data_IF_885546559342
#
_entry.id   IF_885546559342
#
_cell.length_a   1.000
_cell.length_b   1.000
_cell.length_c   1.000
_cell.angle_alpha   90.00
_cell.angle_beta   90.00
_cell.angle_gamma   90.00
#
_symmetry.space_group_name_H-M   'P 1'
#
loop_
_entity.id
_entity.type
_entity.pdbx_description
1 polymer ?
#
# COMPACT_ATOMS: atom_id res chain seq x y z
N UNK A 1 3.12 -3.37 -12.34
CA UNK A 1 2.46 -2.59 -11.39
C UNK A 1 2.79 -3.00 -9.56
N UNK A 2 2.96 -2.05 -9.36
CA UNK A 2 3.32 -1.60 -7.58
C UNK A 2 3.26 -2.91 -6.91
N UNK A 3 1.99 -3.08 -6.91
CA UNK A 3 1.71 -4.61 -6.13
C UNK A 3 1.92 -5.88 -6.49
N UNK A 4 2.90 -5.98 -7.67
CA UNK A 4 3.12 -7.36 -7.96
C UNK A 4 4.05 -7.93 -7.09
N UNK A 5 5.16 -7.75 -5.99
CA UNK A 5 5.42 -8.02 -5.29
C UNK A 5 5.06 -8.86 -4.01
N UNK A 6 3.31 -8.24 -3.51
CA UNK A 6 2.42 -8.72 -2.99
C UNK A 6 1.93 -9.83 -3.39
N UNK A 7 1.27 -9.93 -4.40
CA UNK A 7 0.16 -10.90 -5.31
C UNK A 7 0.67 -12.46 -4.83
N UNK A 8 -0.39 -13.06 -5.07
CA UNK A 8 0.17 -14.81 -4.28
C UNK A 8 1.21 -14.97 -3.66
N UNK A 9 1.53 -13.94 -2.42
CA UNK A 9 3.26 -14.32 -1.24
C UNK A 9 1.60 -14.04 -0.07
N UNK A 10 3.10 -15.12 1.02
CA UNK A 10 2.82 -14.83 2.69
C UNK A 10 2.99 -13.65 3.03
N UNK A 11 2.56 -12.79 3.08
CA UNK A 11 2.63 -11.45 3.47
C UNK A 11 3.74 -11.03 5.33
N UNK A 12 3.26 -12.10 5.99
CA UNK A 12 4.30 -12.43 7.29
C UNK A 12 5.64 -12.28 6.80
N UNK A 13 6.33 -13.38 5.73
CA UNK A 13 7.95 -13.49 5.16
C UNK A 13 8.36 -11.59 4.61
N UNK A 14 7.54 -10.65 4.43
CA UNK A 14 7.36 -9.71 3.67
C UNK A 14 7.80 -8.29 4.68
N UNK A 15 6.11 -8.53 5.66
CA UNK A 15 6.60 -7.63 6.66
C UNK A 15 6.71 -8.10 8.28
N UNK A 16 7.43 -7.33 9.06
CA UNK A 16 7.08 -7.36 10.46
C UNK A 16 5.99 -7.70 10.91
N UNK A 17 4.73 -7.21 11.04
CA UNK A 17 3.61 -7.02 11.19
C UNK A 17 2.85 -6.78 9.62
N UNK A 18 1.93 -7.60 9.14
CA UNK A 18 1.37 -7.43 8.08
C UNK A 18 -0.23 -6.54 8.05
N UNK A 19 -0.21 -5.91 9.06
CA UNK A 19 -1.63 -5.22 8.91
C UNK A 19 -1.87 -3.97 7.81
N UNK A 20 -3.21 -4.14 7.75
CA UNK A 20 -3.65 -3.13 6.15
C UNK A 20 -3.11 -2.12 6.30
N UNK A 21 -2.69 -1.27 7.61
CA UNK A 21 -2.75 0.22 7.60
C UNK A 21 -0.88 0.43 7.22
N UNK A 22 0.19 -1.01 7.32
CA UNK A 22 1.43 -1.09 7.28
C UNK A 22 1.41 -1.94 5.72
N UNK A 23 0.77 -2.37 5.08
CA UNK A 23 0.47 -2.28 3.88
C UNK A 23 0.62 -1.24 2.85
N UNK A 24 -0.83 -0.74 3.19
CA UNK A 24 -1.20 0.50 2.83
C UNK A 24 -0.03 1.57 2.57
N UNK A 25 0.82 1.76 3.43
CA UNK A 25 1.83 3.13 3.89
C UNK A 25 2.98 2.47 2.82
N UNK A 26 3.23 1.02 2.96
CA UNK A 26 4.26 0.32 1.85
C UNK A 26 3.85 0.56 0.37
N UNK A 27 2.91 0.52 0.05
CA UNK A 27 2.46 0.88 -1.30
C UNK A 27 2.05 2.30 -1.94
N UNK A 28 2.17 3.00 -0.47
CA UNK A 28 1.99 4.36 -0.44
C UNK A 28 3.21 4.72 -0.79
N UNK A 29 4.43 4.46 -0.56
CA UNK A 29 5.68 4.86 -0.74
C UNK A 29 6.30 4.80 -1.95
N UNK A 30 6.06 3.20 -2.54
CA UNK A 30 6.29 2.57 -3.47
C UNK A 30 5.44 3.20 -4.63
N UNK A 31 3.89 4.04 -4.43
CA UNK A 31 3.60 4.40 -5.61
C UNK A 31 4.85 6.06 -5.65
N UNK A 32 4.58 7.16 -4.38
CA UNK A 32 5.45 8.21 -4.17
C UNK A 32 6.67 7.80 -4.77
N UNK A 33 7.81 6.96 -4.79
CA UNK A 33 9.16 7.08 -5.35
C UNK A 33 8.88 6.67 -7.02
N UNK A 34 7.71 6.34 -7.89
CA UNK A 34 7.53 6.38 -9.07
C UNK A 34 7.06 7.37 -9.84
N UNK A 35 6.16 8.40 -8.78
CA UNK A 35 5.64 9.36 -9.47
C UNK A 35 6.53 10.61 -10.07
N UNK A 36 6.25 11.38 -10.88
CA UNK A 36 7.04 12.65 -11.49
C UNK A 36 6.75 13.57 -10.24
N UNK A 37 8.26 14.24 -10.61
CA UNK A 37 8.20 15.43 -8.91
C UNK A 37 6.84 16.53 -9.47
N UNK A 38 5.91 16.42 -10.35
CA UNK A 38 5.40 17.80 -10.32
C UNK A 38 3.87 16.75 -10.27
N UNK A 39 3.66 15.54 -9.64
CA UNK A 39 2.46 14.47 -9.62
C UNK A 39 2.59 14.48 -7.94
N UNK A 40 1.73 14.50 -6.69
CA UNK A 40 1.60 13.62 -5.53
C UNK A 40 0.40 13.18 -5.27
N UNK A 41 0.95 11.83 -4.35
CA UNK A 41 -0.29 11.01 -4.31
C UNK A 41 -1.16 11.72 -3.08
N UNK A 42 -2.12 11.51 -3.40
CA UNK A 42 -3.17 12.73 -2.07
C UNK A 42 -3.66 11.45 -1.58
N UNK A 43 -3.76 10.62 -1.84
CA UNK A 43 -4.38 9.72 -1.36
C UNK A 43 -4.37 8.13 -1.54
N UNK A 44 -4.36 7.22 -0.82
CA UNK A 44 -4.50 5.76 -0.76
C UNK A 44 -5.82 4.88 0.10
N UNK A 45 -6.27 4.09 -0.29
CA UNK A 45 -7.46 3.32 0.63
C UNK A 45 -6.97 2.22 -0.30
N UNK A 46 -7.01 1.03 1.06
CA UNK A 46 -6.49 -0.30 0.73
C UNK A 46 -7.70 -1.08 1.61
N UNK A 47 -8.31 -2.02 0.78
CA UNK A 47 -9.51 -2.82 1.44
C UNK A 47 -8.69 -4.23 1.85
N UNK A 48 -9.55 -4.36 3.02
CA UNK A 48 -9.32 -6.13 3.30
C UNK A 48 -10.89 -6.65 3.58
N UNK A 49 -10.88 -7.33 2.13
CA UNK A 49 -12.19 -8.12 1.77
C UNK A 49 -13.02 -6.52 1.27
N UNK A 50 -14.09 -6.89 1.82
CA UNK A 50 -15.13 -5.78 1.20
C UNK A 50 -16.00 -4.78 2.37
N UNK A 51 -15.44 -5.16 3.34
CA UNK A 51 -16.19 -4.13 4.78
C UNK A 51 -15.00 -3.43 5.28
N UNK A 52 -13.85 -4.23 5.36
CA UNK A 52 -12.55 -3.26 6.25
C UNK A 52 -11.67 -2.84 5.61
N UNK A 53 -11.16 -1.21 5.88
CA UNK A 53 -10.04 -0.44 4.60
C UNK A 53 -9.53 0.43 5.41
N UNK A 54 -8.69 0.65 5.61
CA UNK A 54 -7.75 2.08 5.81
C UNK A 54 -7.30 3.12 4.74
N UNK A 55 -7.92 3.77 5.47
CA UNK A 55 -7.36 5.06 4.34
C UNK A 55 -6.42 6.12 5.15
N UNK A 56 -5.34 6.66 3.83
CA UNK A 56 -4.29 7.52 4.64
C UNK A 56 -4.40 9.05 3.36
N UNK A 57 -4.36 9.81 3.88
CA UNK A 57 -4.31 11.52 3.08
C UNK A 57 -2.63 11.97 3.23
N UNK A 58 -2.41 12.19 2.51
CA UNK A 58 -0.66 13.11 2.04
C UNK A 58 -0.45 15.00 1.62
#
# INVERSE_FOLDING_TARGET
MTIGPLKHKNLNRIFKNPTTENIALWIAEQIKTNLPENIKLYKIVLWEGDENGVEFEF
#
